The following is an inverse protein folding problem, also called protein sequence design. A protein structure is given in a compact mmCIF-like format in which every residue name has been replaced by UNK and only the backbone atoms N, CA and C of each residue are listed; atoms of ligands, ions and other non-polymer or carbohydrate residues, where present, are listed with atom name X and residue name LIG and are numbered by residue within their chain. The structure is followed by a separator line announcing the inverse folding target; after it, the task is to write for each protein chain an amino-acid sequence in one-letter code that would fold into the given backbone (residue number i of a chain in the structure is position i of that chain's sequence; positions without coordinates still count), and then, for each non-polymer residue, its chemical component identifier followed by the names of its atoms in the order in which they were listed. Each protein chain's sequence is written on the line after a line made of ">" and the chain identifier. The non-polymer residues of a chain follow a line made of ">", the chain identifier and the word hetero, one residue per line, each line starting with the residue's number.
data_IF_319717924573
#
_entry.id   IF_319717924573
#
_cell.length_a   1.000
_cell.length_b   1.000
_cell.length_c   1.000
_cell.angle_alpha   90.00
_cell.angle_beta   90.00
_cell.angle_gamma   90.00
#
_symmetry.space_group_name_H-M   'P 1'
#
loop_
_entity.id
_entity.type
_entity.pdbx_description
1 polymer ?
#
# COMPACT_ATOMS: atom_id res chain seq x y z
N UNK A 1 14.89 10.37 -19.50
CA UNK A 1 13.57 10.07 -19.50
C UNK A 1 13.30 8.99 -20.92
N UNK A 2 13.29 8.23 -20.79
CA UNK A 2 13.72 7.42 -21.84
C UNK A 2 12.08 6.35 -22.37
N UNK A 3 11.60 6.90 -23.17
CA UNK A 3 9.86 6.38 -23.73
C UNK A 3 10.88 4.98 -24.34
N UNK A 4 10.17 3.94 -24.16
CA UNK A 4 10.29 2.64 -25.66
C UNK A 4 9.12 2.87 -25.57
N UNK A 5 9.16 2.66 -27.45
CA UNK A 5 8.45 3.11 -28.07
C UNK A 5 7.47 1.28 -28.39
N UNK A 6 7.91 0.30 -27.84
CA UNK A 6 7.43 -1.29 -28.05
C UNK A 6 6.39 -1.79 -27.36
N UNK A 7 5.60 -0.67 -27.10
CA UNK A 7 4.02 -1.00 -26.14
C UNK A 7 3.03 -1.30 -27.19
N UNK A 8 3.14 -1.56 -28.62
CA UNK A 8 2.23 -1.52 -29.57
C UNK A 8 1.41 -2.89 -30.05
N UNK A 9 2.05 -4.08 -29.30
CA UNK A 9 1.64 -5.57 -30.58
C UNK A 9 1.99 -6.85 -29.05
N UNK A 10 1.13 -6.48 -28.18
CA UNK A 10 1.31 -8.00 -27.59
C UNK A 10 -0.18 -8.79 -28.08
N UNK A 11 0.19 -10.09 -28.98
CA UNK A 11 -1.09 -10.70 -29.71
C UNK A 11 -1.80 -10.88 -27.78
N UNK A 12 -2.46 -10.66 -28.36
CA UNK A 12 -3.85 -10.84 -26.92
C UNK A 12 -4.23 -12.22 -26.49
N UNK A 13 -3.34 -13.78 -27.01
CA UNK A 13 -3.62 -14.43 -26.53
C UNK A 13 -2.38 -15.65 -25.63
N UNK A 14 -0.98 -14.80 -25.67
CA UNK A 14 -0.37 -15.11 -24.77
C UNK A 14 -0.60 -15.46 -23.58
N UNK A 15 -1.16 -16.54 -22.72
CA UNK A 15 -0.76 -16.54 -20.92
C UNK A 15 0.23 -15.52 -20.62
N UNK A 16 -0.22 -14.96 -19.57
CA UNK A 16 0.75 -13.92 -18.87
C UNK A 16 1.78 -14.77 -18.19
N UNK A 17 1.81 -15.84 -17.82
CA UNK A 17 2.20 -16.74 -17.43
C UNK A 17 3.74 -16.91 -18.17
N UNK A 18 3.43 -17.27 -19.62
CA UNK A 18 4.52 -17.24 -20.29
C UNK A 18 5.20 -16.04 -20.56
N UNK A 19 4.67 -14.69 -20.64
CA UNK A 19 5.63 -13.73 -21.12
C UNK A 19 6.32 -13.58 -19.16
N UNK A 20 5.99 -13.60 -18.16
CA UNK A 20 6.39 -13.49 -16.94
C UNK A 20 7.52 -14.60 -17.10
N UNK A 21 7.32 -15.64 -17.38
CA UNK A 21 8.30 -16.82 -17.27
C UNK A 21 9.47 -16.27 -18.23
N UNK A 22 9.33 -15.97 -19.48
CA UNK A 22 10.25 -15.66 -20.41
C UNK A 22 11.27 -14.55 -20.00
N UNK A 23 10.40 -13.17 -19.31
CA UNK A 23 11.00 -12.19 -18.64
C UNK A 23 11.99 -12.45 -17.27
N UNK A 24 11.01 -13.44 -16.11
CA UNK A 24 11.81 -13.87 -15.38
C UNK A 24 13.72 -14.88 -15.90
N UNK A 25 13.48 -15.36 -17.22
CA UNK A 25 14.71 -16.09 -17.48
C UNK A 25 15.42 -14.91 -18.64
N UNK A 26 15.19 -14.31 -18.55
CA UNK A 26 16.09 -13.19 -19.20
C UNK A 26 16.94 -12.63 -18.08
N UNK A 27 18.48 -13.16 -18.13
CA UNK A 27 19.28 -12.75 -17.08
C UNK A 27 19.60 -11.37 -16.28
N UNK A 28 18.45 -10.36 -16.81
CA UNK A 28 18.78 -8.96 -16.74
C UNK A 28 17.70 -8.28 -16.55
N UNK A 29 16.32 -8.83 -15.85
CA UNK A 29 15.23 -8.52 -15.44
C UNK A 29 15.49 -8.78 -13.81
N UNK A 30 16.12 -7.87 -13.30
CA UNK A 30 15.68 -7.91 -11.69
C UNK A 30 14.39 -7.18 -11.61
N UNK A 31 13.73 -8.16 -10.74
CA UNK A 31 12.07 -6.88 -9.89
C UNK A 31 12.52 -6.56 -8.85
N UNK A 32 13.72 -6.13 -8.63
CA UNK A 32 14.15 -5.47 -7.38
C UNK A 32 13.83 -3.72 -7.46
N UNK A 33 14.02 -3.05 -8.73
CA UNK A 33 13.16 -1.76 -8.23
C UNK A 33 11.43 -1.83 -8.19
N UNK A 34 11.40 -2.92 -8.60
CA UNK A 34 9.54 -3.01 -8.35
C UNK A 34 9.56 -3.59 -7.43
N UNK A 35 9.86 -4.33 -6.85
CA UNK A 35 9.72 -4.67 -5.15
C UNK A 35 10.20 -3.67 -4.15
N UNK A 36 11.04 -2.50 -4.22
CA UNK A 36 11.50 -1.67 -4.07
C UNK A 36 10.62 -0.40 -4.05
N UNK A 37 9.96 -0.12 -5.04
CA UNK A 37 9.08 0.75 -5.06
C UNK A 37 7.59 0.36 -4.59
N UNK A 38 7.41 -0.90 -4.64
CA UNK A 38 5.81 -1.57 -4.28
C UNK A 38 5.95 -1.41 -2.74
N UNK A 39 6.95 -1.90 -2.30
CA UNK A 39 7.00 -1.55 -0.44
C UNK A 39 7.28 -0.69 -0.21
N UNK A 40 7.95 0.41 -0.76
CA UNK A 40 8.02 1.86 -0.33
C UNK A 40 6.93 2.34 0.21
N UNK A 41 6.08 2.52 -1.08
CA UNK A 41 4.59 3.10 -1.20
C UNK A 41 3.77 2.39 -0.39
N UNK A 42 3.37 1.15 0.01
CA UNK A 42 2.50 0.27 0.96
C UNK A 42 3.36 0.61 2.28
N UNK A 43 4.48 0.84 2.77
CA UNK A 43 5.21 1.68 3.88
C UNK A 43 5.03 2.86 4.40
N UNK A 44 5.03 3.54 3.09
CA UNK A 44 4.49 5.61 3.48
C UNK A 44 3.30 5.75 3.32
N UNK A 45 2.28 4.76 3.26
CA UNK A 45 0.93 5.03 2.80
C UNK A 45 0.31 4.17 4.28
N UNK A 46 1.17 3.24 5.13
CA UNK A 46 1.20 2.81 6.45
C UNK A 46 1.42 4.05 7.14
N UNK A 47 2.90 4.83 6.96
CA UNK A 47 3.24 5.57 8.19
C UNK A 47 2.24 6.52 8.30
N UNK A 48 1.81 6.97 7.11
CA UNK A 48 1.03 8.49 6.41
C UNK A 48 -0.63 8.11 7.23
N UNK A 49 -1.38 7.24 7.10
CA UNK A 49 -2.26 6.95 7.64
C UNK A 49 -2.10 6.84 9.38
N UNK A 50 -1.18 6.48 9.77
CA UNK A 50 -0.99 6.27 11.03
C UNK A 50 -0.72 7.95 11.61
N UNK A 51 0.29 8.73 11.43
CA UNK A 51 0.34 9.66 11.24
C UNK A 51 -0.36 10.96 11.27
N UNK A 52 -1.57 11.04 9.78
CA UNK A 52 -2.68 11.88 9.92
C UNK A 52 -3.69 11.55 10.84
N UNK A 53 -4.05 10.28 10.48
CA UNK A 53 -5.20 9.76 11.20
C UNK A 53 -5.17 9.97 12.76
N UNK A 54 -3.81 9.75 13.68
CA UNK A 54 -3.67 9.80 14.98
C UNK A 54 -3.68 11.80 14.98
N UNK A 55 -3.56 12.49 14.40
CA UNK A 55 -3.71 13.82 13.98
C UNK A 55 -5.11 14.41 14.30
N UNK A 56 -6.17 13.91 14.04
CA UNK A 56 -7.38 13.90 13.68
C UNK A 56 -8.41 13.63 14.91
N UNK A 57 -7.83 12.38 15.60
CA UNK A 57 -8.34 12.06 16.90
C UNK A 57 -7.85 12.92 17.76
N UNK A 58 -6.44 13.47 18.00
CA UNK A 58 -5.96 14.64 19.15
C UNK A 58 -6.73 15.67 18.77
N UNK A 59 -7.11 16.16 17.92
CA UNK A 59 -8.14 17.55 17.77
C UNK A 59 -8.76 17.49 19.12
N UNK A 60 -9.01 18.50 20.11
CA UNK A 60 -10.13 17.89 21.54
C UNK A 60 -11.57 18.37 20.68
N UNK A 61 -11.51 18.58 19.82
CA UNK A 61 -12.84 19.39 18.80
C UNK A 61 -13.87 18.16 18.47
N UNK A 62 -12.96 17.00 18.35
CA UNK A 62 -13.15 15.94 17.10
C UNK A 62 -13.42 14.94 18.62
N UNK A 63 -12.64 14.69 19.52
CA UNK A 63 -12.75 14.10 20.49
C UNK A 63 -14.08 13.96 21.30
N UNK A 64 -14.44 16.07 20.98
CA UNK A 64 -15.27 16.07 22.25
C UNK A 64 -17.11 15.98 21.73
N UNK A 65 -16.97 15.93 20.55
CA UNK A 65 -17.85 15.83 19.51
C UNK A 65 -18.53 14.28 19.65
N UNK A 66 -17.26 13.39 19.31
CA UNK A 66 -17.51 11.64 19.98
C UNK A 66 -18.33 11.84 21.20
N UNK A 67 -17.92 12.07 22.01
CA UNK A 67 -17.95 12.06 24.11
C UNK A 67 -19.54 12.86 23.68
N UNK A 68 -20.25 13.69 23.10
CA UNK A 68 -21.07 13.74 23.25
C UNK A 68 -22.66 13.87 22.19
N UNK A 69 -21.89 13.24 21.46
CA UNK A 69 -22.40 12.06 20.34
C UNK A 69 -23.02 10.54 20.80
N UNK A 70 -22.84 10.34 22.20
CA UNK A 70 -23.00 9.07 22.50
C UNK A 70 -23.35 7.73 21.53
N UNK A 71 -22.25 7.86 20.96
CA UNK A 71 -21.46 6.58 19.54
C UNK A 71 -21.55 5.31 20.78
N UNK A 72 -22.00 3.94 20.45
CA UNK A 72 -21.53 2.60 20.86
C UNK A 72 -20.69 2.51 20.23
N UNK A 73 -19.75 2.87 19.48
CA UNK A 73 -18.94 2.82 18.54
C UNK A 73 -17.97 4.30 18.62
N UNK A 74 -17.57 4.11 19.77
CA UNK A 74 -16.86 5.42 20.45
C UNK A 74 -15.36 5.75 19.38
N UNK A 75 -14.40 6.58 20.20
CA UNK A 75 -12.90 6.83 19.57
C UNK A 75 -12.15 5.39 19.24
N UNK A 76 -12.65 4.52 19.71
CA UNK A 76 -11.90 3.43 20.17
C UNK A 76 -11.78 2.24 19.23
N UNK A 77 -12.85 2.35 18.42
CA UNK A 77 -13.34 1.31 17.03
C UNK A 77 -12.55 2.67 15.74
N UNK A 78 -12.39 3.48 16.14
CA UNK A 78 -11.94 4.56 14.78
C UNK A 78 -10.46 4.17 15.70
N UNK A 79 -9.69 4.62 16.35
CA UNK A 79 -8.52 3.77 16.33
C UNK A 79 -8.01 2.50 16.39
N UNK A 80 -8.92 1.50 16.38
CA UNK A 80 -8.22 0.54 15.93
C UNK A 80 -8.49 0.15 14.19
N UNK A 81 -8.97 0.80 13.55
CA UNK A 81 -9.22 1.07 12.18
C UNK A 81 -8.26 2.16 11.81
N UNK A 82 -7.63 2.83 12.15
CA UNK A 82 -6.60 3.50 11.67
C UNK A 82 -4.95 2.52 11.87
N UNK A 83 -5.08 1.92 12.94
CA UNK A 83 -4.24 1.14 13.72
C UNK A 83 -3.84 -0.18 12.66
N UNK A 84 -5.02 -0.60 12.12
CA UNK A 84 -5.02 -2.06 11.21
C UNK A 84 -4.87 -1.96 10.38
N UNK A 85 -5.27 -0.62 9.40
CA UNK A 85 -4.91 -0.36 8.22
C UNK A 85 -3.50 0.47 7.94
N UNK A 86 -2.79 0.62 8.90
CA UNK A 86 -1.51 1.18 9.18
C UNK A 86 -0.97 -0.10 8.93
N UNK A 87 -1.09 -0.91 9.96
CA UNK A 87 -0.12 -2.12 10.16
C UNK A 87 -0.11 -2.96 8.68
N UNK A 88 -1.65 -3.58 8.45
CA UNK A 88 -1.97 -4.10 7.29
C UNK A 88 -0.71 -3.50 5.81
N UNK A 89 -1.33 -2.24 5.71
CA UNK A 89 -0.34 -1.23 4.85
C UNK A 89 1.25 -2.11 4.84
N UNK A 90 1.75 -1.18 6.49
CA UNK A 90 3.18 -1.77 6.19
C UNK A 90 3.69 -3.29 6.34
N UNK A 91 2.57 -4.08 6.86
CA UNK A 91 3.09 -5.51 6.76
C UNK A 91 3.25 -5.84 5.24
N UNK A 92 2.41 -5.56 4.73
CA UNK A 92 2.24 -6.19 3.25
C UNK A 92 3.36 -5.50 2.24
N UNK A 93 4.11 -4.29 2.55
CA UNK A 93 5.16 -3.35 1.95
C UNK A 93 6.11 -4.18 2.51
N UNK A 94 6.27 -4.69 3.66
CA UNK A 94 7.49 -5.43 4.01
C UNK A 94 7.69 -6.76 3.66
N UNK A 95 6.95 -7.66 3.67
CA UNK A 95 6.55 -8.93 2.98
C UNK A 95 6.55 -9.07 1.58
N UNK A 96 6.44 -7.60 0.45
CA UNK A 96 6.58 -7.85 -0.90
C UNK A 96 8.31 -7.60 -1.36
N UNK A 97 9.21 -7.18 -0.06
CA UNK A 97 10.38 -7.28 -0.64
C UNK A 97 10.98 -7.99 0.01
N UNK A 98 10.88 -9.35 0.76
CA UNK A 98 11.29 -10.13 1.66
C UNK A 98 11.36 -11.46 0.22
N UNK A 99 9.46 -11.88 0.07
CA UNK A 99 8.90 -12.56 -0.21
C UNK A 99 9.28 -12.43 -2.13
#
# INVERSE_FOLDING_TARGET
>A
MSIDPTAHSLPSDTSISSALASQRNASGYDCTPCRLMGSATFVGLGAYTYYSGMKQLRQAEVQQQILKSGSKFGLGARKASILGLSMGCAALGMYRLVN
#
